data_IF_483474596034
#
_entry.id   IF_483474596034
#
_cell.length_a   1.000
_cell.length_b   1.000
_cell.length_c   1.000
_cell.angle_alpha   90.00
_cell.angle_beta   90.00
_cell.angle_gamma   90.00
#
_symmetry.space_group_name_H-M   'P 1'
#
loop_
_entity.id
_entity.type
_entity.pdbx_description
1 polymer ?
#
# COMPACT_ATOMS: atom_id res chain seq x y z
N UNK A 1 -20.54 1.47 -8.19
CA UNK A 1 -19.89 1.00 -6.53
C UNK A 1 -18.80 2.47 -6.22
N UNK A 2 -18.97 3.28 -5.13
CA UNK A 2 -18.28 4.39 -5.19
C UNK A 2 -16.76 3.78 -4.24
N UNK A 3 -15.69 4.67 -4.48
CA UNK A 3 -14.47 4.22 -3.68
C UNK A 3 -14.56 3.50 -2.34
N UNK A 4 -15.22 5.13 -2.09
CA UNK A 4 -15.51 4.85 -0.20
C UNK A 4 -16.33 3.19 0.23
N UNK A 5 -17.28 2.71 -0.61
CA UNK A 5 -18.16 1.66 -0.51
C UNK A 5 -17.22 0.84 -0.31
N UNK A 6 -15.83 0.44 -1.16
CA UNK A 6 -15.50 -0.70 -0.89
C UNK A 6 -14.80 -1.08 0.82
N UNK A 7 -14.22 -0.02 0.90
CA UNK A 7 -13.67 -0.02 2.56
C UNK A 7 -14.70 -0.11 3.86
N UNK A 8 -16.03 0.79 3.29
CA UNK A 8 -16.95 0.30 4.29
C UNK A 8 -17.63 -1.26 4.43
N UNK A 9 -17.88 -1.66 3.04
CA UNK A 9 -18.37 -3.50 3.18
C UNK A 9 -17.11 -3.79 3.78
N UNK A 10 -16.35 -3.79 3.59
CA UNK A 10 -14.89 -4.21 4.55
C UNK A 10 -15.24 -4.49 6.00
N UNK A 11 -15.37 -2.78 6.75
CA UNK A 11 -15.96 -2.58 7.41
C UNK A 11 -16.84 -2.84 8.38
N UNK A 12 -17.35 -2.97 7.76
CA UNK A 12 -19.01 -3.84 8.27
C UNK A 12 -19.10 -5.47 8.43
N UNK A 13 -18.00 -6.10 7.78
CA UNK A 13 -17.71 -7.38 7.71
C UNK A 13 -16.79 -7.73 8.63
N UNK A 14 -15.50 -7.09 8.57
CA UNK A 14 -14.57 -7.56 9.59
C UNK A 14 -15.49 -6.83 11.15
N UNK A 15 -15.84 -6.03 11.61
CA UNK A 15 -16.54 -5.82 12.98
C UNK A 15 -17.20 -6.93 12.85
N UNK A 16 -18.45 -7.77 11.88
CA UNK A 16 -18.91 -9.15 12.34
C UNK A 16 -18.19 -9.97 12.96
N UNK A 17 -17.00 -10.09 12.41
CA UNK A 17 -16.04 -11.39 12.56
C UNK A 17 -15.06 -10.79 13.88
N UNK A 18 -14.92 -9.88 14.37
CA UNK A 18 -14.43 -9.08 15.41
C UNK A 18 -15.56 -9.37 16.47
N UNK A 19 -16.44 -9.75 16.26
CA UNK A 19 -17.56 -9.99 17.34
C UNK A 19 -18.26 -8.32 18.00
N UNK A 20 -18.01 -7.75 17.19
CA UNK A 20 -18.44 -5.88 17.47
C UNK A 20 -17.26 -5.07 17.59
N UNK A 21 -16.30 -5.89 17.98
CA UNK A 21 -15.21 -4.86 18.02
C UNK A 21 -14.46 -3.99 16.85
N UNK A 22 -14.09 -3.27 17.19
CA UNK A 22 -13.28 -2.00 15.77
C UNK A 22 -12.43 -2.69 15.20
N UNK A 23 -12.15 -2.67 13.72
CA UNK A 23 -11.59 -3.29 13.37
C UNK A 23 -10.15 -2.52 12.94
N UNK A 24 -10.18 -0.97 13.79
CA UNK A 24 -9.04 -0.21 13.86
C UNK A 24 -8.09 -0.73 14.31
N UNK A 25 -8.67 -2.09 15.43
CA UNK A 25 -7.88 -2.54 16.71
C UNK A 25 -6.51 -3.45 15.71
N UNK A 26 -6.82 -3.90 14.51
CA UNK A 26 -6.00 -4.71 13.91
C UNK A 26 -4.36 -3.67 13.62
N UNK A 27 -4.90 -2.73 13.38
CA UNK A 27 -3.39 -1.64 13.41
C UNK A 27 -2.01 -1.93 13.61
N UNK A 28 -1.43 -2.22 12.89
CA UNK A 28 -0.26 -2.66 13.39
C UNK A 28 0.78 -1.26 13.62
N UNK A 29 1.48 -1.12 14.60
CA UNK A 29 1.94 0.17 14.68
C UNK A 29 3.78 -0.73 14.83
N UNK A 30 3.71 -0.66 13.90
CA UNK A 30 5.53 -0.62 13.46
C UNK A 30 6.58 0.20 14.29
N UNK A 31 7.69 -0.73 14.30
CA UNK A 31 9.41 0.13 15.33
C UNK A 31 9.42 1.59 14.61
N UNK A 32 9.26 1.31 13.71
CA UNK A 32 9.25 2.52 12.96
C UNK A 32 8.07 4.14 12.78
N UNK A 33 6.89 3.74 13.94
CA UNK A 33 6.32 4.60 14.27
C UNK A 33 5.37 4.84 13.15
N UNK A 34 4.99 3.74 12.38
CA UNK A 34 4.14 3.63 10.75
C UNK A 34 3.06 3.31 11.72
N UNK A 35 2.02 3.34 11.03
CA UNK A 35 0.53 2.83 11.79
C UNK A 35 0.24 1.89 10.57
N UNK A 36 0.53 0.78 10.23
CA UNK A 36 -0.08 0.22 9.00
C UNK A 36 -1.33 -0.24 9.02
N UNK A 37 -2.60 -0.10 8.04
CA UNK A 37 -3.96 -0.20 8.25
C UNK A 37 -4.07 -1.64 7.76
N UNK A 38 -4.92 -2.46 8.16
CA UNK A 38 -5.25 -3.65 8.12
C UNK A 38 -5.62 -4.05 6.53
N UNK A 39 -6.63 -3.28 5.73
CA UNK A 39 -6.37 -2.96 4.51
C UNK A 39 -6.21 -1.36 3.92
N UNK A 40 -5.80 -1.70 2.88
CA UNK A 40 -5.57 -0.98 1.64
C UNK A 40 -6.74 -0.90 0.56
N UNK A 41 -6.93 -0.05 -0.19
CA UNK A 41 -7.46 -0.16 -1.11
C UNK A 41 -7.24 0.80 -2.27
N UNK A 42 -7.68 1.52 -3.23
CA UNK A 42 -7.88 2.11 -4.21
C UNK A 42 -7.65 3.69 -3.85
N UNK A 43 -8.28 4.02 -3.25
CA UNK A 43 -8.31 5.00 -2.37
C UNK A 43 -7.07 6.04 -1.67
N UNK A 44 -6.58 4.61 -1.40
CA UNK A 44 -5.40 4.83 -0.73
C UNK A 44 -3.96 5.79 -1.73
N UNK A 45 -3.97 5.05 -2.80
CA UNK A 45 -3.29 5.48 -3.89
C UNK A 45 -3.89 6.76 -4.55
N UNK A 46 -4.66 7.16 -4.15
CA UNK A 46 -5.36 8.77 -4.51
C UNK A 46 -3.94 10.06 -4.02
N UNK A 47 -3.87 10.69 -4.91
CA UNK A 47 -2.48 12.28 -4.91
C UNK A 47 -1.52 11.31 -4.91
N UNK A 48 -1.01 10.21 -5.23
CA UNK A 48 0.48 9.85 -5.31
C UNK A 48 0.85 10.16 -6.52
N UNK A 49 1.64 11.33 -6.59
CA UNK A 49 2.38 11.89 -7.67
C UNK A 49 3.69 11.08 -8.37
N UNK A 50 3.86 10.79 -7.20
CA UNK A 50 4.81 9.66 -8.27
C UNK A 50 4.63 8.19 -9.19
N UNK A 51 3.22 7.82 -9.15
CA UNK A 51 2.98 6.62 -8.96
C UNK A 51 2.92 6.51 -11.04
N UNK A 52 2.97 7.24 -11.54
CA UNK A 52 3.43 7.03 -13.01
C UNK A 52 4.31 7.53 -13.78
N UNK A 53 5.60 7.79 -12.34
CA UNK A 53 7.24 7.35 -12.71
C UNK A 53 7.44 6.51 -13.28
N UNK A 54 8.70 6.40 -13.68
CA UNK A 54 9.52 5.64 -15.05
C UNK A 54 10.68 5.14 -14.09
N UNK A 55 10.96 3.63 -14.39
CA UNK A 55 12.27 3.67 -13.77
C UNK A 55 13.65 4.21 -14.45
N UNK A 56 14.49 4.20 -13.67
CA UNK A 56 15.93 5.24 -14.46
C UNK A 56 15.52 6.85 -14.63
N UNK A 57 14.49 7.33 -14.93
CA UNK A 57 14.25 8.82 -14.21
C UNK A 57 14.35 9.46 -12.72
N UNK A 58 14.83 10.48 -12.51
CA UNK A 58 14.20 11.37 -11.54
C UNK A 58 12.64 11.06 -11.16
N UNK A 59 12.35 11.05 -9.75
CA UNK A 59 13.09 10.97 -8.66
C UNK A 59 13.72 9.35 -8.22
N UNK A 60 13.73 8.62 -8.72
CA UNK A 60 14.23 7.32 -9.60
C UNK A 60 13.04 6.27 -7.92
N UNK A 61 11.99 6.28 -7.92
CA UNK A 61 11.23 6.16 -7.06
C UNK A 61 11.24 4.22 -6.85
N UNK A 62 11.17 4.04 -8.55
CA UNK A 62 11.02 2.78 -9.30
C UNK A 62 12.42 2.16 -9.78
N UNK A 63 13.27 2.77 -9.08
CA UNK A 63 14.67 2.41 -9.55
C UNK A 63 15.31 3.33 -10.32
N UNK A 64 16.90 3.11 -9.90
CA UNK A 64 17.50 4.42 -10.77
C UNK A 64 18.33 3.85 -11.99
N UNK A 65 17.95 2.33 -12.66
CA UNK A 65 18.02 2.27 -14.15
C UNK A 65 16.88 1.64 -15.25
N UNK A 66 16.61 2.33 -16.15
CA UNK A 66 15.40 1.74 -16.97
C UNK A 66 15.15 0.15 -17.30
N UNK A 67 16.10 -0.02 -17.15
CA UNK A 67 15.33 -2.45 -17.17
C UNK A 67 15.85 -2.53 -15.82
N UNK A 68 16.32 -2.35 -14.48
CA UNK A 68 15.97 -2.72 -13.72
C UNK A 68 16.60 -4.23 -13.87
N UNK A 69 16.41 -5.09 -13.45
CA UNK A 69 16.32 -6.38 -13.27
C UNK A 69 16.45 -7.76 -14.43
N UNK A 70 15.38 -6.88 -14.95
CA UNK A 70 14.75 -7.59 -16.50
C UNK A 70 16.51 -8.07 -17.63
N UNK A 71 17.48 -7.04 -17.11
CA UNK A 71 18.63 -7.47 -18.05
C UNK A 71 19.94 -8.07 -17.71
N UNK A 72 19.62 -7.61 -16.00
CA UNK A 72 21.16 -7.89 -15.36
C UNK A 72 20.51 -8.24 -13.73
N UNK A 73 20.22 -9.29 -12.95
CA UNK A 73 19.95 -9.67 -11.78
C UNK A 73 21.01 -8.44 -11.14
N UNK A 74 20.39 -8.27 -9.50
CA UNK A 74 21.42 -7.53 -8.00
C UNK A 74 21.77 -8.89 -8.09
N UNK A 75 23.78 -8.27 -7.65
CA UNK A 75 24.75 -8.74 -7.57
C UNK A 75 25.12 -9.78 -6.28
N UNK A 76 24.98 -10.75 -5.57
CA UNK A 76 25.27 -11.00 -4.82
C UNK A 76 26.97 -11.29 -4.02
N UNK A 77 26.69 -10.71 -2.96
CA UNK A 77 28.37 -10.68 -2.35
C UNK A 77 27.97 -10.94 -1.45
#
# INVERSE_FOLDING_TARGET
>A
MSRDDAYETWKGLAQKELKGQDPDSLTWHTLEGIAVKPLYTRADTEGLTHLDSMPGVAPFTRGPRATMYAGRPWTIR
#
